data_IF_336853715209
#
_entry.id   IF_336853715209
#
_cell.length_a   1.000
_cell.length_b   1.000
_cell.length_c   1.000
_cell.angle_alpha   90.00
_cell.angle_beta   90.00
_cell.angle_gamma   90.00
#
_symmetry.space_group_name_H-M   'P 1'
#
loop_
_entity.id
_entity.type
_entity.pdbx_description
1 polymer ?
#
# COMPACT_ATOMS: atom_id res chain seq x y z
N UNK A 1 -15.19 26.27 21.15
CA UNK A 1 -14.32 25.75 20.13
C UNK A 1 -14.47 26.82 19.40
N UNK A 2 -13.88 27.74 18.61
CA UNK A 2 -14.05 28.56 17.14
C UNK A 2 -13.48 27.58 16.02
N UNK A 3 -14.55 26.91 15.13
CA UNK A 3 -14.13 26.62 14.57
C UNK A 3 -13.37 27.02 13.60
N UNK A 4 -11.90 26.56 13.21
CA UNK A 4 -10.96 26.97 12.32
C UNK A 4 -11.60 26.90 10.71
N UNK A 5 -11.39 28.17 10.18
CA UNK A 5 -12.11 27.84 8.73
C UNK A 5 -10.72 26.26 8.12
N UNK A 6 -11.49 25.55 7.31
CA UNK A 6 -11.35 24.37 6.73
C UNK A 6 -9.54 24.88 5.61
N UNK A 7 -10.03 25.88 5.19
CA UNK A 7 -8.65 26.59 4.61
C UNK A 7 -7.40 26.83 5.34
N UNK A 8 -7.43 27.07 6.26
CA UNK A 8 -6.37 26.93 7.17
C UNK A 8 -6.17 25.66 8.08
N UNK A 9 -6.95 24.73 8.31
CA UNK A 9 -6.70 23.72 8.55
C UNK A 9 -5.76 22.73 7.43
N UNK A 10 -6.29 22.97 6.15
CA UNK A 10 -5.48 22.50 5.16
C UNK A 10 -4.33 22.40 5.13
N UNK A 11 -3.76 24.30 4.92
CA UNK A 11 -2.70 24.90 4.82
C UNK A 11 -2.05 24.40 6.19
N UNK A 12 -2.40 24.11 7.36
CA UNK A 12 -1.47 23.85 8.42
C UNK A 12 -1.08 22.15 8.46
N UNK A 13 -1.93 21.76 8.08
CA UNK A 13 -1.65 20.03 7.29
C UNK A 13 -0.59 20.14 6.87
N UNK A 14 -0.71 20.96 5.24
CA UNK A 14 0.45 21.09 4.46
C UNK A 14 1.59 21.27 4.85
N UNK A 15 2.04 22.41 5.81
CA UNK A 15 2.93 22.61 6.65
C UNK A 15 3.72 21.86 7.45
N UNK A 16 2.52 21.39 8.13
CA UNK A 16 3.32 20.21 9.27
C UNK A 16 3.69 19.43 8.20
N UNK A 17 3.12 18.35 7.21
CA UNK A 17 3.97 17.46 6.15
C UNK A 17 4.81 18.17 5.83
N UNK A 18 5.44 19.05 5.33
CA UNK A 18 6.37 20.02 5.05
C UNK A 18 7.30 19.76 5.99
N UNK A 19 7.43 20.39 7.32
CA UNK A 19 7.89 19.98 8.36
C UNK A 19 8.48 19.36 9.17
N UNK A 20 7.65 17.67 8.97
CA UNK A 20 8.03 16.76 10.10
C UNK A 20 8.26 15.61 8.82
N UNK A 21 9.34 15.57 8.00
CA UNK A 21 9.64 14.27 7.05
C UNK A 21 8.93 13.02 7.45
N UNK A 22 8.61 13.06 8.82
CA UNK A 22 8.13 10.90 8.74
C UNK A 22 6.40 11.44 8.69
N UNK A 23 5.85 12.53 8.46
CA UNK A 23 4.14 13.12 8.22
C UNK A 23 3.79 12.92 6.68
N UNK A 24 5.35 13.13 5.88
CA UNK A 24 5.16 13.27 4.51
C UNK A 24 5.44 12.06 4.13
N UNK A 25 6.60 10.91 4.74
CA UNK A 25 6.82 9.73 4.75
C UNK A 25 5.08 8.79 4.20
N UNK A 26 4.67 8.86 5.47
CA UNK A 26 3.12 9.00 5.87
C UNK A 26 2.52 8.79 4.97
N UNK A 27 2.01 10.28 4.82
CA UNK A 27 1.13 10.82 3.24
C UNK A 27 2.02 10.03 2.15
N UNK A 28 3.18 9.86 1.41
CA UNK A 28 3.01 9.11 0.34
C UNK A 28 3.05 7.72 0.42
N UNK A 29 2.96 7.35 1.45
CA UNK A 29 2.75 5.47 2.20
C UNK A 29 1.17 5.44 2.01
N UNK A 30 0.36 6.30 2.51
CA UNK A 30 -1.04 6.34 1.86
C UNK A 30 -1.53 6.50 0.54
N UNK A 31 -0.19 6.85 -0.63
CA UNK A 31 -1.13 7.39 -1.45
C UNK A 31 -0.87 5.89 -2.32
N UNK A 32 0.52 4.78 -1.96
CA UNK A 32 1.08 4.01 -2.42
C UNK A 32 -0.38 2.63 -2.20
N UNK A 33 -0.65 3.03 -1.05
CA UNK A 33 -0.65 1.48 -0.01
C UNK A 33 -2.22 1.53 -0.21
N UNK A 34 -2.95 2.77 -0.82
CA UNK A 34 -4.61 2.74 -1.15
C UNK A 34 -4.43 2.36 -2.67
N UNK A 35 -3.58 2.18 -3.68
CA UNK A 35 -3.29 2.01 -4.64
C UNK A 35 -3.09 0.57 -5.25
N UNK A 36 -2.50 0.24 -3.91
CA UNK A 36 -2.16 -1.59 -3.68
C UNK A 36 -3.62 -2.32 -3.46
N UNK A 37 -4.57 -1.84 -2.71
CA UNK A 37 -5.87 -1.88 -2.58
C UNK A 37 -6.50 -2.16 -4.18
N UNK A 38 -6.68 -0.54 -4.50
CA UNK A 38 -7.49 -0.71 -5.63
C UNK A 38 -7.10 -1.61 -6.65
N UNK A 39 -5.63 -1.90 -6.34
CA UNK A 39 -5.12 -2.66 -8.11
C UNK A 39 -5.39 -4.81 -7.85
N UNK A 40 -5.74 -4.43 -6.67
CA UNK A 40 -6.06 -6.17 -6.09
C UNK A 40 -7.32 -6.06 -6.69
N UNK A 41 -7.72 -5.17 -5.64
CA UNK A 41 -9.57 -5.46 -6.12
C UNK A 41 -10.33 -5.68 -7.54
N UNK A 42 -9.27 -4.21 -8.03
CA UNK A 42 -9.75 -4.33 -9.43
C UNK A 42 -8.96 -5.02 -10.70
N UNK A 43 -7.75 -4.68 -10.81
CA UNK A 43 -7.46 -5.28 -11.75
C UNK A 43 -6.47 -7.01 -12.08
N UNK A 44 -6.70 -7.34 -10.82
CA UNK A 44 -6.47 -8.68 -10.30
C UNK A 44 -7.57 -9.64 -10.95
N UNK A 45 -8.67 -9.22 -10.71
CA UNK A 45 -9.92 -9.68 -11.22
C UNK A 45 -10.35 -9.87 -12.73
N UNK A 46 -9.66 -8.51 -13.44
CA UNK A 46 -9.62 -8.35 -14.85
C UNK A 46 -8.32 -9.22 -15.30
N UNK A 47 -8.09 -9.12 -14.70
CA UNK A 47 -6.38 -10.27 -15.35
C UNK A 47 -6.84 -11.83 -15.09
N UNK A 48 -7.25 -12.01 -14.26
CA UNK A 48 -7.59 -13.34 -14.18
C UNK A 48 -8.57 -14.24 -15.27
N UNK A 49 -9.53 -13.19 -15.16
CA UNK A 49 -10.80 -13.49 -16.50
C UNK A 49 -10.57 -13.54 -17.85
N UNK A 50 -9.25 -12.17 -18.25
CA UNK A 50 -8.73 -12.55 -19.54
C UNK A 50 -7.63 -13.61 -19.56
N UNK A 51 -6.92 -13.96 -18.14
CA UNK A 51 -6.14 -15.56 -18.87
C UNK A 51 -7.03 -16.53 -18.51
N UNK A 52 -8.34 -16.42 -17.81
CA UNK A 52 -8.84 -17.71 -17.90
C UNK A 52 -9.43 -18.21 -19.44
N UNK A 53 -10.23 -17.02 -20.31
CA UNK A 53 -10.19 -17.12 -21.60
C UNK A 53 -9.41 -17.36 -22.32
N UNK A 54 -8.44 -17.05 -22.45
CA UNK A 54 -7.23 -17.35 -23.32
C UNK A 54 -6.80 -18.83 -23.39
N UNK A 55 -7.27 -19.47 -21.76
CA UNK A 55 -6.65 -20.75 -21.82
C UNK A 55 -8.23 -22.01 -21.88
N UNK A 56 -8.88 -21.16 -22.49
CA UNK A 56 -10.63 -21.73 -22.77
C UNK A 56 -11.21 -21.69 -22.05
N UNK A 57 -11.23 -21.47 -20.85
CA UNK A 57 -12.16 -21.93 -19.53
C UNK A 57 -13.49 -21.09 -19.66
N UNK A 58 -14.43 -21.59 -19.21
CA UNK A 58 -15.78 -21.07 -19.24
C UNK A 58 -15.77 -19.25 -18.00
N UNK A 59 -16.34 -18.02 -18.57
CA UNK A 59 -16.34 -17.22 -17.55
C UNK A 59 -16.44 -17.37 -16.26
N UNK A 60 -17.90 -18.23 -16.05
CA UNK A 60 -18.16 -18.81 -14.77
C UNK A 60 -16.50 -19.17 -13.93
N UNK A 61 -15.78 -20.28 -14.63
CA UNK A 61 -14.83 -20.68 -13.96
C UNK A 61 -13.65 -19.47 -13.55
N UNK A 62 -13.08 -18.81 -14.85
CA UNK A 62 -12.07 -17.74 -14.42
C UNK A 62 -12.55 -17.13 -13.52
N UNK A 63 -13.89 -16.56 -13.21
CA UNK A 63 -14.16 -16.03 -12.16
C UNK A 63 -14.24 -16.96 -10.88
N UNK A 64 -14.57 -17.80 -10.90
CA UNK A 64 -14.59 -18.53 -9.66
C UNK A 64 -12.78 -18.85 -9.18
N UNK A 65 -11.91 -19.28 -10.26
CA UNK A 65 -10.53 -19.07 -9.82
C UNK A 65 -9.89 -17.62 -9.71
N UNK A 66 -10.42 -16.67 -10.12
CA UNK A 66 -10.00 -15.16 -9.86
C UNK A 66 -10.41 -15.38 -8.14
N UNK A 67 -11.41 -15.75 -7.91
CA UNK A 67 -11.70 -15.30 -6.29
C UNK A 67 -10.98 -16.04 -5.70
N UNK A 68 -10.82 -17.44 -5.59
CA UNK A 68 -9.89 -18.05 -4.91
C UNK A 68 -8.66 -17.25 -4.83
N UNK A 69 -8.40 -16.95 -5.70
CA UNK A 69 -6.84 -16.18 -5.48
C UNK A 69 -7.06 -14.91 -4.90
N UNK A 70 -8.09 -14.37 -4.64
CA UNK A 70 -8.23 -13.03 -3.61
C UNK A 70 -9.00 -13.25 -2.53
N UNK A 71 -9.18 -14.77 -2.27
CA UNK A 71 -9.35 -15.11 -0.68
C UNK A 71 -8.18 -15.73 -0.61
N UNK A 72 -7.38 -15.91 -1.22
CA UNK A 72 -5.30 -16.73 -0.51
C UNK A 72 -4.68 -15.54 -0.40
N UNK A 73 -4.82 -14.30 -1.17
CA UNK A 73 -4.37 -13.12 -0.53
C UNK A 73 -4.62 -11.97 0.29
N UNK A 74 -6.08 -12.17 0.61
CA UNK A 74 -6.59 -11.47 1.73
C UNK A 74 -6.39 -12.69 3.35
N UNK A 75 -6.67 -13.56 2.50
CA UNK A 75 -6.54 -14.83 3.89
C UNK A 75 -5.30 -14.49 4.13
N UNK A 76 -4.26 -14.27 3.37
CA UNK A 76 -2.55 -14.37 3.93
C UNK A 76 -2.25 -12.70 4.80
N UNK A 77 -3.21 -12.12 4.37
CA UNK A 77 -2.95 -10.44 4.83
C UNK A 77 -3.48 -10.79 6.70
N UNK A 78 -4.72 -11.63 6.76
CA UNK A 78 -5.35 -11.52 8.20
C UNK A 78 -4.51 -12.54 8.35
N UNK A 79 -3.87 -13.69 8.05
CA UNK A 79 -2.67 -14.67 8.97
C UNK A 79 -1.53 -13.68 9.66
N UNK A 80 -1.06 -12.87 8.31
CA UNK A 80 0.18 -11.86 8.65
C UNK A 80 0.16 -10.72 9.71
N UNK A 81 -1.29 -10.20 9.71
CA UNK A 81 -1.99 -9.23 10.65
C UNK A 81 -1.18 -9.17 12.08
N UNK A 82 -0.92 -10.25 13.16
CA UNK A 82 -0.51 -10.51 14.50
C UNK A 82 1.43 -10.31 14.07
N UNK A 83 1.98 -10.83 13.21
CA UNK A 83 3.50 -11.31 13.28
C UNK A 83 3.52 -9.63 12.75
N UNK A 84 3.18 -8.50 11.44
CA UNK A 84 3.48 -7.49 11.38
C UNK A 84 2.90 -6.58 12.05
N UNK A 85 2.06 -6.42 13.57
CA UNK A 85 1.55 -5.60 14.58
C UNK A 85 3.06 -6.08 15.47
N UNK A 86 3.24 -7.25 15.99
CA UNK A 86 4.65 -7.60 16.23
C UNK A 86 5.68 -6.79 16.30
N UNK A 87 5.71 -6.58 15.04
CA UNK A 87 7.11 -5.61 13.91
C UNK A 87 6.65 -4.24 14.42
N UNK A 88 5.41 -3.57 14.63
CA UNK A 88 5.31 -2.31 14.29
C UNK A 88 5.18 -1.96 16.14
N UNK A 89 4.95 -3.01 16.96
CA UNK A 89 5.41 -2.61 18.70
C UNK A 89 6.81 -2.35 19.16
N UNK A 90 7.71 -2.96 18.70
CA UNK A 90 9.34 -3.16 18.90
C UNK A 90 9.89 -2.48 17.26
N UNK A 91 9.38 -1.75 16.48
CA UNK A 91 10.54 -1.60 16.09
C UNK A 91 10.42 0.20 15.36
N UNK A 92 10.87 1.20 15.27
CA UNK A 92 10.56 2.13 14.82
C UNK A 92 9.64 2.52 13.68
N UNK A 93 8.92 2.78 13.53
CA UNK A 93 7.34 2.87 12.32
C UNK A 93 7.65 3.06 11.32
N UNK A 94 8.97 4.11 11.01
CA UNK A 94 10.00 4.85 10.00
C UNK A 94 10.48 3.48 9.42
N UNK A 95 11.30 2.73 10.73
CA UNK A 95 11.85 1.47 10.03
C UNK A 95 10.77 0.54 9.41
N UNK A 96 9.59 0.24 10.17
CA UNK A 96 8.91 -0.43 9.34
C UNK A 96 8.31 -0.66 8.47
N UNK A 97 7.79 1.11 8.05
CA UNK A 97 7.48 1.25 6.84
C UNK A 97 8.61 1.66 5.51
N UNK A 98 9.77 1.38 6.13
CA UNK A 98 10.46 0.66 4.97
C UNK A 98 10.79 -0.59 4.32
N UNK A 99 10.64 -0.87 5.50
CA UNK A 99 10.77 -2.97 5.11
C UNK A 99 9.16 -3.12 4.69
N UNK A 100 7.72 -2.60 5.11
CA UNK A 100 6.88 -2.68 4.58
C UNK A 100 6.91 -2.25 2.83
N UNK A 101 6.94 -1.07 2.52
CA UNK A 101 7.46 -1.10 0.97
C UNK A 101 8.19 -2.07 0.26
N UNK A 102 9.14 -2.33 0.78
CA UNK A 102 10.11 -3.02 0.32
C UNK A 102 9.49 -4.04 -0.54
N UNK A 103 9.14 -4.89 1.06
CA UNK A 103 8.06 -6.39 0.37
C UNK A 103 7.01 -6.11 -0.33
N UNK A 104 6.57 -4.96 -0.14
CA UNK A 104 5.15 -4.81 -1.21
C UNK A 104 5.92 -4.86 -2.74
N UNK A 105 6.67 -4.10 -3.16
CA UNK A 105 7.56 -3.67 -3.79
C UNK A 105 8.14 -4.91 -4.75
N UNK A 106 8.48 -6.07 -3.94
CA UNK A 106 8.85 -7.33 -4.49
C UNK A 106 7.83 -8.06 -4.92
N UNK A 107 7.09 -8.04 -4.08
CA UNK A 107 5.15 -8.45 -4.26
C UNK A 107 4.53 -8.17 -5.33
N UNK A 108 4.55 -6.91 -5.76
CA UNK A 108 4.09 -6.72 -6.84
C UNK A 108 4.68 -6.45 -7.86
N UNK A 109 6.27 -6.92 -8.08
CA UNK A 109 7.08 -6.95 -8.88
C UNK A 109 6.81 -8.98 -9.46
N UNK A 110 6.85 -9.48 -8.29
CA UNK A 110 6.54 -10.77 -8.87
C UNK A 110 5.21 -11.17 -9.26
N UNK A 111 4.41 -10.47 -8.73
CA UNK A 111 3.29 -10.61 -9.59
C UNK A 111 2.98 -10.12 -10.52
N UNK A 112 3.52 -8.85 -11.00
CA UNK A 112 3.03 -8.15 -12.34
C UNK A 112 3.92 -8.59 -13.49
N UNK A 113 4.97 -9.87 -13.36
CA UNK A 113 5.70 -10.41 -14.18
C UNK A 113 5.65 -11.93 -14.11
N UNK A 114 4.45 -12.16 -13.86
CA UNK A 114 3.59 -13.54 -13.50
C UNK A 114 3.01 -13.97 -14.59
N UNK A 115 3.27 -15.26 -15.43
CA UNK A 115 2.69 -15.66 -16.54
C UNK A 115 1.41 -15.49 -16.52
N UNK A 116 0.71 -15.96 -15.39
CA UNK A 116 -0.71 -16.24 -15.23
C UNK A 116 -0.76 -16.23 -13.98
N UNK A 117 -2.29 -15.25 -13.50
CA UNK A 117 -2.69 -14.77 -12.38
C UNK A 117 -3.55 -16.31 -11.73
N UNK A 118 -3.77 -17.26 -12.76
CA UNK A 118 -5.07 -18.94 -12.57
C UNK A 118 -3.88 -20.16 -12.16
N UNK A 119 -2.91 -20.22 -12.24
CA UNK A 119 -2.12 -21.42 -12.34
C UNK A 119 -1.78 -21.52 -10.72
N UNK A 120 -1.74 -23.05 -10.24
CA UNK A 120 -1.20 -23.19 -8.82
C UNK A 120 0.25 -22.25 -8.63
N UNK A 121 1.36 -22.47 -9.15
CA UNK A 121 2.73 -21.81 -8.92
C UNK A 121 2.62 -20.27 -8.86
N UNK A 122 1.50 -19.59 -8.80
CA UNK A 122 1.27 -18.09 -8.43
C UNK A 122 0.57 -17.78 -7.05
N UNK A 123 0.37 -19.37 -6.29
CA UNK A 123 -0.16 -18.75 -4.96
C UNK A 123 1.44 -18.45 -4.23
N UNK A 124 2.90 -18.65 -4.34
CA UNK A 124 3.19 -17.80 -3.43
C UNK A 124 3.35 -16.63 -3.90
N UNK A 125 2.97 -16.20 -5.01
CA UNK A 125 3.31 -14.67 -5.14
C UNK A 125 2.05 -14.35 -4.81
N UNK A 126 0.93 -14.66 -4.58
CA UNK A 126 -0.27 -14.34 -3.99
C UNK A 126 -0.34 -13.93 -2.50
N UNK A 127 0.62 -15.08 -2.04
CA UNK A 127 0.33 -14.77 -0.34
C UNK A 127 1.93 -13.80 -0.15
N UNK A 128 2.75 -13.36 -1.09
CA UNK A 128 3.44 -12.43 -0.62
C UNK A 128 3.08 -11.18 -1.30
N UNK A 129 1.91 -10.94 -1.81
CA UNK A 129 1.22 -9.81 -2.15
C UNK A 129 0.15 -9.39 -0.85
N UNK A 130 -0.31 -10.04 -0.30
CA UNK A 130 -1.24 -10.14 0.85
C UNK A 130 -0.13 -9.50 2.23
N UNK A 131 0.70 -10.09 1.96
CA UNK A 131 1.78 -9.92 3.48
C UNK A 131 2.51 -8.63 3.14
N UNK A 132 2.28 -8.64 1.47
CA UNK A 132 2.95 -6.54 1.36
C UNK A 132 2.30 -5.73 1.54
N UNK A 133 1.30 -5.28 0.84
CA UNK A 133 0.00 -4.52 0.85
C UNK A 133 -0.74 -4.51 2.53
N UNK A 134 -0.93 -5.50 2.71
CA UNK A 134 -1.08 -5.54 4.65
C UNK A 134 0.05 -4.81 5.20
N UNK A 135 1.31 -5.10 4.91
CA UNK A 135 2.44 -4.27 5.98
C UNK A 135 2.59 -2.67 5.62
N UNK A 136 2.25 -2.59 4.17
CA UNK A 136 2.50 -1.08 4.07
C UNK A 136 1.37 -0.42 4.19
N UNK A 137 -0.12 -0.87 4.63
CA UNK A 137 -1.19 -0.50 4.91
C UNK A 137 -0.86 -0.01 6.41
N UNK A 138 -0.96 -0.90 6.96
CA UNK A 138 -0.45 -0.63 8.56
C UNK A 138 0.47 -0.02 9.29
N UNK A 139 1.88 0.18 8.20
CA UNK A 139 2.60 0.93 8.71
C UNK A 139 2.39 2.28 8.28
N UNK A 140 1.98 2.83 6.94
CA UNK A 140 1.48 4.05 6.88
C UNK A 140 0.37 4.60 8.21
N UNK A 141 -0.23 4.02 8.62
CA UNK A 141 -1.43 4.29 9.58
C UNK A 141 -0.76 4.30 11.09
N UNK A 142 0.13 3.49 11.53
CA UNK A 142 1.00 3.57 12.51
C UNK A 142 1.90 4.73 12.37
N UNK A 143 2.53 4.64 11.40
CA UNK A 143 3.47 6.31 11.32
C UNK A 143 2.77 7.40 11.48
N UNK A 144 1.74 7.32 10.70
CA UNK A 144 1.01 9.23 10.79
C UNK A 144 0.88 8.98 12.07
N UNK A 145 -0.24 8.07 12.99
CA UNK A 145 -0.94 7.73 14.29
C UNK A 145 0.08 8.44 15.46
N UNK A 146 1.55 7.95 15.11
CA UNK A 146 2.69 8.38 16.23
C UNK A 146 3.02 9.65 15.36
N UNK A 147 2.93 10.18 14.37
CA UNK A 147 3.92 11.23 14.14
C UNK A 147 2.71 13.11 13.89
N UNK A 148 1.24 12.51 14.44
CA UNK A 148 0.61 13.81 14.40
C UNK A 148 0.94 14.66 15.49
N UNK A 149 0.66 15.76 15.56
CA UNK A 149 0.43 16.69 16.99
C UNK A 149 -0.63 16.15 17.42
N UNK A 150 -1.20 16.49 18.92
CA UNK A 150 -2.53 16.54 19.68
C UNK A 150 -3.28 17.61 18.69
N UNK A 151 -3.20 18.34 18.53
CA UNK A 151 -3.63 19.92 18.62
C UNK A 151 -4.50 19.69 17.02
N UNK A 152 -3.42 19.15 15.79
CA UNK A 152 -3.31 19.21 14.39
C UNK A 152 -3.98 17.87 14.30
N UNK A 153 -4.27 16.89 15.05
CA UNK A 153 -4.07 15.75 14.25
C UNK A 153 -5.20 15.31 13.59
N UNK A 154 -6.28 16.11 13.73
CA UNK A 154 -7.77 15.19 12.47
C UNK A 154 -7.49 15.80 11.23
N UNK A 155 -6.69 17.14 10.87
CA UNK A 155 -6.35 17.76 9.98
C UNK A 155 -5.17 16.60 8.92
N UNK A 156 -4.77 16.12 9.77
CA UNK A 156 -3.30 15.59 9.38
C UNK A 156 -3.18 14.16 9.04
N UNK A 157 -4.67 13.33 9.55
CA UNK A 157 -5.17 12.07 9.22
C UNK A 157 -5.90 12.39 8.35
N UNK A 158 -6.77 13.61 7.99
CA UNK A 158 -7.63 14.41 6.50
C UNK A 158 -6.56 14.43 5.33
N UNK A 159 -5.25 14.56 5.78
CA UNK A 159 -4.65 15.40 4.29
C UNK A 159 -3.87 13.53 4.40
N UNK A 160 -3.99 12.74 5.29
CA UNK A 160 -3.15 11.48 4.89
C UNK A 160 -4.31 10.66 4.01
N UNK A 161 -5.37 10.53 4.55
CA UNK A 161 -6.87 9.82 3.44
C UNK A 161 -6.70 10.68 2.35
N UNK A 162 -6.64 11.85 2.05
CA UNK A 162 -6.91 12.59 0.96
C UNK A 162 -5.95 12.37 -0.25
N UNK A 163 -4.32 12.05 0.29
CA UNK A 163 -2.83 11.30 -0.17
C UNK A 163 -3.66 10.17 -0.87
N UNK A 164 -3.78 9.37 0.25
CA UNK A 164 -4.32 8.07 -0.48
C UNK A 164 -5.21 7.81 -1.51
N UNK A 165 -6.64 9.22 -1.51
CA UNK A 165 -7.74 8.99 -2.41
C UNK A 165 -7.40 9.21 -3.92
N UNK A 166 -5.89 10.16 -3.95
CA UNK A 166 -5.35 10.85 -4.88
C UNK A 166 -4.60 9.38 -5.69
N UNK A 167 -4.20 8.93 -4.80
CA UNK A 167 -3.34 7.16 -5.00
C UNK A 167 -4.56 6.21 -5.85
N UNK A 168 -5.54 6.08 -5.52
CA UNK A 168 -6.71 5.24 -6.01
C UNK A 168 -6.81 5.75 -7.15
N UNK A 169 -6.94 7.10 -7.45
CA UNK A 169 -7.88 7.71 -8.92
C UNK A 169 -6.28 7.38 -9.65
N UNK A 170 -5.03 7.98 -9.40
CA UNK A 170 -3.94 8.19 -10.09
C UNK A 170 -3.94 6.48 -10.61
N UNK A 171 -3.76 5.34 -9.52
CA UNK A 171 -3.23 4.23 -9.79
C UNK A 171 -4.51 3.37 -10.97
N UNK A 172 -5.90 3.61 -11.01
CA UNK A 172 -6.92 3.53 -11.80
C UNK A 172 -6.78 4.19 -12.70
N UNK A 173 -6.39 5.45 -13.47
CA UNK A 173 -6.33 5.90 -14.70
C UNK A 173 -4.48 5.28 -15.23
N UNK A 174 -4.21 5.19 -14.53
CA UNK A 174 -2.59 4.63 -15.10
C UNK A 174 -2.36 3.41 -15.48
N UNK A 175 -2.89 2.68 -13.91
CA UNK A 175 -3.36 0.97 -14.42
C UNK A 175 -3.94 0.88 -15.53
N UNK A 176 -4.95 1.48 -15.98
CA UNK A 176 -6.14 1.35 -17.19
C UNK A 176 -5.31 1.37 -18.62
N UNK A 177 -4.50 2.69 -18.05
CA UNK A 177 -3.55 3.28 -20.08
C UNK A 177 -2.65 2.09 -19.88
N UNK A 178 -2.14 1.47 -19.13
CA UNK A 178 -0.90 0.58 -19.41
C UNK A 178 -1.32 -0.90 -19.16
N UNK A 179 -2.54 -1.26 -18.77
CA UNK A 179 -3.10 -2.78 -19.03
C UNK A 179 -3.71 -2.97 -20.07
N UNK A 180 -4.25 -1.96 -20.81
CA UNK A 180 -4.46 -2.28 -22.55
C UNK A 180 -3.30 -1.72 -23.29
N UNK A 181 -2.58 -1.30 -22.84
CA UNK A 181 -0.86 -0.95 -24.04
C UNK A 181 0.18 -1.81 -24.02
N UNK A 182 0.22 -2.28 -22.97
CA UNK A 182 1.32 -2.86 -22.26
C UNK A 182 1.19 -4.60 -22.31
N UNK A 183 0.51 -4.87 -21.29
CA UNK A 183 0.58 -6.81 -20.51
C UNK A 183 -0.60 -6.46 -19.42
N UNK A 184 -0.94 -7.21 -18.99
CA UNK A 184 -2.03 -7.45 -18.43
C UNK A 184 -2.07 -7.28 -16.79
N UNK A 185 -0.35 -7.50 -16.33
CA UNK A 185 0.59 -7.44 -15.55
C UNK A 185 1.06 -6.34 -15.22
N UNK A 186 0.66 -5.30 -16.04
CA UNK A 186 1.12 -4.14 -16.05
C UNK A 186 0.75 -3.00 -14.80
N UNK A 187 -0.08 -3.17 -14.44
CA UNK A 187 -0.77 -2.19 -13.50
C UNK A 187 -0.47 -2.59 -12.22
N UNK A 188 0.74 -3.78 -12.10
CA UNK A 188 1.18 -4.02 -10.46
C UNK A 188 2.31 -3.84 -10.50
N UNK A 189 3.08 -3.64 -11.51
CA UNK A 189 4.72 -3.72 -12.09
C UNK A 189 4.29 -2.36 -11.30
N UNK A 190 3.54 -1.21 -12.62
CA UNK A 190 3.54 -0.20 -11.70
C UNK A 190 3.47 0.54 -10.07
N UNK A 191 2.54 -0.14 -9.83
CA UNK A 191 2.36 -0.64 -8.27
C UNK A 191 4.06 -0.81 -7.69
N UNK A 192 4.56 -1.30 -7.79
CA UNK A 192 5.90 -2.15 -7.48
C UNK A 192 6.74 -0.94 -7.92
N UNK A 193 6.63 -0.35 -9.04
CA UNK A 193 7.96 0.89 -9.10
C UNK A 193 7.62 2.17 -7.50
N UNK A 194 6.36 2.39 -7.74
CA UNK A 194 5.88 3.27 -6.83
C UNK A 194 6.34 3.19 -5.26
N UNK A 195 5.95 1.68 -5.25
CA UNK A 195 6.11 1.61 -3.74
C UNK A 195 7.89 1.60 -3.34
N UNK A 196 8.33 1.27 -4.58
CA UNK A 196 10.24 1.03 -4.65
C UNK A 196 10.40 2.62 -4.36
N UNK A 197 9.82 3.60 -5.09
CA UNK A 197 10.25 5.02 -5.06
C UNK A 197 10.00 5.56 -3.77
N UNK A 198 9.04 5.62 -2.75
CA UNK A 198 8.46 5.76 -1.97
C UNK A 198 9.32 4.88 -0.78
N UNK A 199 9.77 3.74 -0.93
CA UNK A 199 10.53 3.06 0.33
C UNK A 199 12.30 3.54 0.02
N UNK A 200 12.63 4.40 -1.16
CA UNK A 200 13.75 5.00 -1.22
C UNK A 200 13.95 6.47 -0.52
N UNK A 201 12.32 6.73 -0.83
CA UNK A 201 12.14 8.28 0.07
C UNK A 201 12.01 7.93 1.48
N UNK A 202 11.86 6.89 1.79
CA UNK A 202 11.73 6.50 3.52
C UNK A 202 12.80 6.33 3.95
N UNK A 203 13.67 5.52 3.09
CA UNK A 203 15.16 5.13 3.56
C UNK A 203 15.97 6.22 3.81
N UNK A 204 16.06 7.15 2.68
CA UNK A 204 16.15 8.31 2.58
C UNK A 204 16.20 9.00 3.70
N UNK A 205 14.86 9.80 4.49
CA UNK A 205 14.50 10.52 5.28
C UNK A 205 15.23 9.46 7.15
N UNK A 206 14.66 8.56 6.59
CA UNK A 206 15.16 7.42 7.86
C UNK A 206 16.89 7.60 8.28
N UNK A 207 17.62 7.84 7.15
CA UNK A 207 19.37 8.30 7.48
C UNK A 207 18.89 9.68 7.66
N UNK A 208 18.67 10.22 7.30
CA UNK A 208 18.55 12.17 7.80
C UNK A 208 17.88 12.23 9.66
N UNK A 209 16.60 11.42 9.78
CA UNK A 209 15.98 12.08 10.87
C UNK A 209 16.48 10.84 12.33
N UNK A 210 17.31 9.43 11.61
CA UNK A 210 17.47 8.65 12.71
C UNK A 210 16.62 8.08 13.35
N UNK A 211 17.12 6.55 13.76
CA UNK A 211 16.25 6.17 14.83
C UNK A 211 15.26 6.82 16.00
N UNK A 212 13.99 7.03 15.87
CA UNK A 212 13.16 7.10 16.94
C UNK A 212 12.81 5.44 17.41
N UNK A 213 13.25 5.54 19.13
CA UNK A 213 13.01 4.05 20.09
C UNK A 213 10.95 4.17 20.03
N UNK A 214 10.97 2.85 19.55
CA UNK A 214 9.08 2.76 19.98
C UNK A 214 9.19 3.06 21.27
N UNK A 215 7.78 3.69 21.75
CA UNK A 215 7.59 4.09 23.30
C UNK A 215 6.88 2.84 23.56
N UNK A 216 8.00 2.52 24.35
CA UNK A 216 7.65 1.06 24.96
C UNK A 216 6.80 1.52 26.25
N UNK A 217 5.84 1.52 26.38
CA UNK A 217 4.94 1.84 27.70
C UNK A 217 5.56 0.66 28.31
N UNK A 218 5.93 1.63 29.91
CA UNK A 218 6.31 0.51 30.79
C UNK A 218 5.30 0.20 31.39
N UNK A 219 4.76 -1.45 31.26
CA UNK A 219 4.19 -1.99 31.91
C UNK A 219 4.20 -2.11 33.29
#
# INVERSE_FOLDING_TARGET
>A
QQQQPLAELIHEALQAARQNPRIMVACLTAFVARGDLVVISTFFALWANQAGQMQGLALEEAIRKAATFIIIIQGSSLFWAPVWGFVLDRWDRLSAVCLALLIASIAYFWVGFSPSPIVAAFIPAAILLGVGEFSAIMSGAALIGQSAPVDIRGSILGLFNFCGSIGILCIVFIGGVVFDAWMPGAPFVVVGVLNFAVCLTAIWVRRRVGYERPHTEAR
#
